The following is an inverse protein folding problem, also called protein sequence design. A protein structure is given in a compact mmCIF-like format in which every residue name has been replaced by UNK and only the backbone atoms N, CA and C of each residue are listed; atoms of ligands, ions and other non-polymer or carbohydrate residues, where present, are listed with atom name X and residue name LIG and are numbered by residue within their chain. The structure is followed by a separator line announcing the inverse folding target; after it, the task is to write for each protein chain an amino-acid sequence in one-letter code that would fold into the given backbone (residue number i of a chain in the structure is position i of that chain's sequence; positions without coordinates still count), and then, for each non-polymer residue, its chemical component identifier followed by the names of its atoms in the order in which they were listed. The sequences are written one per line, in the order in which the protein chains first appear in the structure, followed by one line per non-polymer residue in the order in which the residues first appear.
data_IF_614686766276
#
_entry.id   IF_614686766276
#
_cell.length_a   1.000
_cell.length_b   1.000
_cell.length_c   1.000
_cell.angle_alpha   90.00
_cell.angle_beta   90.00
_cell.angle_gamma   90.00
#
_symmetry.space_group_name_H-M   'P 1'
#
loop_
_entity.id
_entity.type
_entity.pdbx_description
1 polymer ?
#
# COMPACT_ATOMS: atom_id res chain seq x y z
N UNK A 1 -13.38 23.12 18.01
CA UNK A 1 -14.21 23.23 17.66
C UNK A 1 -15.17 24.07 18.32
N UNK A 2 -16.05 25.27 18.17
CA UNK A 2 -17.12 25.31 18.38
C UNK A 2 -18.62 24.21 18.20
N UNK A 3 -18.53 24.03 17.11
CA UNK A 3 -19.87 22.62 17.15
C UNK A 3 -19.55 21.47 17.71
N UNK A 4 -18.00 21.23 18.12
CA UNK A 4 -17.50 20.13 18.73
C UNK A 4 -19.21 19.03 19.68
N UNK A 5 -19.86 19.63 20.36
CA UNK A 5 -20.69 19.34 21.12
C UNK A 5 -21.73 18.99 19.96
N UNK A 6 -22.37 19.51 19.48
CA UNK A 6 -23.11 18.89 18.53
C UNK A 6 -22.98 18.22 17.78
N UNK A 7 -21.39 17.88 17.29
CA UNK A 7 -21.11 17.23 16.41
C UNK A 7 -21.18 15.64 17.03
N UNK A 8 -20.90 16.04 18.54
CA UNK A 8 -20.79 14.67 19.32
C UNK A 8 -22.51 13.65 19.63
N UNK A 9 -23.07 15.20 19.75
CA UNK A 9 -24.85 14.42 20.23
C UNK A 9 -25.03 13.94 18.68
N UNK A 10 -25.03 14.38 17.40
CA UNK A 10 -25.13 13.55 15.78
C UNK A 10 -24.71 12.50 15.91
N UNK A 11 -23.56 12.25 16.54
CA UNK A 11 -23.03 10.64 16.51
C UNK A 11 -23.84 10.08 17.44
N UNK A 12 -24.26 10.06 18.52
CA UNK A 12 -24.58 9.75 20.19
C UNK A 12 -26.24 9.04 19.25
N UNK A 13 -26.86 10.55 18.97
CA UNK A 13 -27.76 10.16 18.36
C UNK A 13 -28.18 8.92 16.84
N UNK A 14 -26.90 9.02 15.89
CA UNK A 14 -26.94 7.61 15.02
C UNK A 14 -26.46 6.75 15.27
N UNK A 15 -26.04 6.08 16.43
CA UNK A 15 -25.60 5.15 17.49
C UNK A 15 -26.84 4.42 17.61
N UNK A 16 -27.64 5.64 18.66
CA UNK A 16 -29.05 5.19 19.36
C UNK A 16 -29.94 4.59 17.95
N UNK A 17 -30.16 5.46 16.89
CA UNK A 17 -30.98 5.24 15.76
C UNK A 17 -30.17 3.76 15.19
N UNK A 18 -29.44 3.38 14.99
CA UNK A 18 -28.98 2.11 14.86
C UNK A 18 -29.74 1.30 15.97
N UNK A 19 -29.53 1.57 17.21
CA UNK A 19 -29.36 0.48 18.24
C UNK A 19 -31.44 0.91 18.04
N UNK A 20 -32.01 0.97 17.80
CA UNK A 20 -33.11 1.12 17.74
C UNK A 20 -33.71 0.26 16.46
N UNK A 21 -33.32 0.15 15.68
CA UNK A 21 -33.09 -0.65 13.76
C UNK A 21 -32.99 -1.79 14.68
N UNK A 22 -31.61 -2.27 14.94
CA UNK A 22 -31.22 -3.66 15.26
C UNK A 22 -32.03 -4.19 16.27
N UNK A 23 -32.16 -3.27 17.43
CA UNK A 23 -33.30 -4.34 18.55
C UNK A 23 -34.36 -4.38 18.68
N UNK A 24 -35.04 -4.08 17.30
CA UNK A 24 -36.45 -4.28 16.81
C UNK A 24 -37.67 -4.32 18.16
N UNK A 25 -37.55 -2.89 18.59
CA UNK A 25 -38.64 -2.63 20.01
C UNK A 25 -38.73 -3.66 20.92
N UNK A 26 -38.13 -5.19 21.18
CA UNK A 26 -38.59 -5.73 21.97
C UNK A 26 -37.25 -6.47 23.17
N UNK A 27 -35.99 -5.53 23.14
CA UNK A 27 -34.60 -5.45 23.98
C UNK A 27 -34.76 -5.09 25.26
N UNK A 28 -35.26 -4.88 25.83
CA UNK A 28 -35.52 -3.83 27.49
C UNK A 28 -35.36 -2.99 27.04
N UNK A 29 -35.99 -1.94 26.10
CA UNK A 29 -36.13 -0.39 25.74
C UNK A 29 -35.17 0.52 25.87
N UNK A 30 -33.93 0.05 25.97
CA UNK A 30 -33.28 0.97 26.87
C UNK A 30 -32.02 1.14 26.07
N UNK A 31 -31.11 2.53 25.47
CA UNK A 31 -30.32 2.71 24.12
C UNK A 31 -29.00 2.01 25.33
N UNK A 32 -27.88 2.00 23.99
CA UNK A 32 -26.23 1.81 24.92
C UNK A 32 -26.54 2.58 25.50
N UNK A 33 -25.34 2.70 26.57
CA UNK A 33 -24.85 3.91 27.06
C UNK A 33 -23.49 4.29 26.78
N UNK A 34 -23.32 5.35 26.04
CA UNK A 34 -22.44 5.76 25.86
C UNK A 34 -21.44 6.83 26.28
N UNK A 35 -20.22 6.84 26.18
CA UNK A 35 -19.50 7.84 27.09
C UNK A 35 -18.93 8.79 26.13
N UNK A 36 -18.92 10.00 25.39
CA UNK A 36 -18.29 10.70 24.89
C UNK A 36 -16.99 11.08 25.45
N UNK A 37 -15.81 10.92 24.85
CA UNK A 37 -14.30 11.13 25.34
C UNK A 37 -13.79 11.74 24.18
N UNK A 38 -13.52 13.25 24.15
CA UNK A 38 -12.78 14.23 23.45
C UNK A 38 -11.22 14.66 23.53
N UNK A 39 -10.47 14.12 23.34
CA UNK A 39 -9.03 13.98 22.48
C UNK A 39 -8.74 15.29 22.15
N UNK A 40 -7.63 16.37 22.39
CA UNK A 40 -7.61 17.23 22.40
C UNK A 40 -5.87 17.25 21.91
N UNK A 41 -5.72 17.31 20.87
CA UNK A 41 -3.79 17.54 20.14
C UNK A 41 -4.23 18.57 19.11
N UNK A 42 -3.15 19.19 19.63
CA UNK A 42 -2.64 20.80 18.87
C UNK A 42 -2.24 22.37 19.82
N UNK A 43 -2.17 23.06 19.34
CA UNK A 43 -1.70 24.36 19.83
C UNK A 43 -2.82 25.18 20.29
N UNK A 44 -3.15 26.01 21.78
CA UNK A 44 -3.90 26.86 22.03
C UNK A 44 -4.83 26.68 23.54
N UNK A 45 -6.01 26.97 24.13
CA UNK A 45 -6.18 26.51 24.96
C UNK A 45 -8.18 25.73 24.46
N UNK A 46 -9.07 24.66 24.77
CA UNK A 46 -10.06 24.28 24.49
C UNK A 46 -10.83 25.67 24.71
N UNK A 47 -11.91 26.07 23.70
CA UNK A 47 -13.07 27.11 24.50
C UNK A 47 -14.18 26.63 23.73
N UNK A 48 -14.55 25.93 23.34
CA UNK A 48 -15.15 24.95 23.25
C UNK A 48 -16.51 24.66 24.44
N UNK A 49 -17.78 24.69 23.94
CA UNK A 49 -18.44 24.11 25.84
C UNK A 49 -18.41 22.60 26.02
N UNK A 50 -18.67 22.17 27.30
CA UNK A 50 -18.44 20.82 27.20
C UNK A 50 -20.07 19.93 27.50
N UNK A 51 -20.86 20.80 26.99
CA UNK A 51 -22.34 20.23 26.88
C UNK A 51 -22.80 21.08 26.00
N UNK A 52 -23.71 20.09 25.57
CA UNK A 52 -24.75 20.39 24.46
C UNK A 52 -25.72 21.64 24.87
N UNK A 53 -25.65 21.11 26.22
CA UNK A 53 -26.69 22.19 27.00
C UNK A 53 -26.01 23.78 27.24
N UNK A 54 -24.68 23.88 27.10
CA UNK A 54 -23.98 25.13 27.26
C UNK A 54 -24.05 26.22 26.48
N UNK A 55 -24.64 25.48 24.95
CA UNK A 55 -24.60 26.02 23.27
C UNK A 55 -25.87 26.82 23.91
N UNK A 56 -27.41 26.42 24.02
CA UNK A 56 -28.64 26.58 23.98
C UNK A 56 -29.15 27.82 25.35
N UNK A 57 -29.59 28.74 24.93
CA UNK A 57 -30.34 29.79 25.51
C UNK A 57 -31.19 29.21 26.56
N UNK A 58 -30.96 28.95 27.73
CA UNK A 58 -32.00 27.85 28.22
C UNK A 58 -32.70 29.11 28.98
N UNK A 59 -34.17 29.11 29.02
CA UNK A 59 -34.77 29.81 29.84
C UNK A 59 -34.80 29.29 31.59
N UNK A 60 -34.67 30.81 32.43
CA UNK A 60 -34.26 31.00 33.74
C UNK A 60 -35.76 29.37 34.53
N UNK A 61 -35.32 28.02 35.21
CA UNK A 61 -35.95 27.06 35.58
C UNK A 61 -36.27 25.99 34.84
N UNK A 62 -35.18 25.70 33.59
CA UNK A 62 -35.46 24.58 32.31
C UNK A 62 -34.12 23.87 31.99
N UNK A 63 -33.26 24.38 33.60
CA UNK A 63 -31.74 23.66 33.36
C UNK A 63 -31.97 22.60 33.69
N UNK A 64 -31.91 21.95 34.50
CA UNK A 64 -32.34 20.84 34.85
C UNK A 64 -32.82 19.60 33.59
N UNK A 65 -33.90 20.12 32.45
CA UNK A 65 -34.35 18.99 31.75
C UNK A 65 -33.23 19.40 30.54
N UNK A 66 -32.87 20.10 30.16
CA UNK A 66 -31.34 20.85 29.43
C UNK A 66 -30.26 20.30 29.87
N UNK A 67 -30.02 19.86 30.82
CA UNK A 67 -28.77 18.93 31.26
C UNK A 67 -28.42 17.60 30.96
N UNK A 68 -28.05 17.56 29.43
CA UNK A 68 -27.88 15.94 28.69
C UNK A 68 -26.44 16.35 27.92
N UNK A 69 -25.55 15.30 27.44
CA UNK A 69 -24.80 15.62 26.46
C UNK A 69 -23.89 16.28 26.83
N UNK A 70 -23.22 15.47 27.46
CA UNK A 70 -21.70 16.23 28.11
C UNK A 70 -20.68 15.38 27.27
N UNK A 71 -19.44 15.95 27.77
CA UNK A 71 -18.70 15.28 27.32
C UNK A 71 -17.42 15.20 28.13
N UNK A 72 -16.54 14.19 28.28
CA UNK A 72 -15.20 14.12 28.97
C UNK A 72 -14.14 14.98 27.88
N UNK A 73 -12.95 16.16 28.02
CA UNK A 73 -12.33 16.56 27.43
C UNK A 73 -11.09 16.36 27.79
N UNK A 74 -9.91 15.48 27.36
CA UNK A 74 -8.32 15.10 27.51
C UNK A 74 -7.44 15.89 26.75
N UNK A 75 -6.65 16.78 27.07
CA UNK A 75 -5.89 17.48 26.38
C UNK A 75 -4.16 16.38 26.54
N UNK A 76 -4.23 15.97 25.02
CA UNK A 76 -2.88 15.08 25.31
C UNK A 76 -1.51 15.97 25.34
N UNK A 77 -1.41 17.06 25.10
CA UNK A 77 -0.39 17.40 24.45
C UNK A 77 0.72 17.73 25.50
N UNK A 78 0.21 18.10 26.56
CA UNK A 78 1.31 17.95 27.65
C UNK A 78 1.45 16.84 28.78
N UNK A 79 1.08 16.05 28.56
CA UNK A 79 0.93 14.73 29.22
C UNK A 79 2.29 13.88 29.69
N UNK A 80 2.95 13.56 30.05
CA UNK A 80 3.91 12.37 29.74
C UNK A 80 3.37 11.00 29.51
N UNK A 81 4.06 10.84 28.69
CA UNK A 81 3.75 9.35 27.93
C UNK A 81 3.48 8.23 29.04
N UNK A 82 4.07 7.76 30.18
CA UNK A 82 3.94 6.89 31.14
C UNK A 82 2.54 7.12 31.87
N UNK A 83 2.15 9.02 32.32
CA UNK A 83 0.80 8.85 32.40
C UNK A 83 -0.52 8.40 31.82
N UNK A 84 -0.06 8.59 30.29
CA UNK A 84 -1.14 8.39 29.05
C UNK A 84 -2.28 7.16 29.80
N UNK A 85 -1.24 5.74 29.95
CA UNK A 85 -2.02 4.64 30.09
C UNK A 85 -1.03 3.65 30.22
N UNK A 86 -1.38 2.59 31.00
CA UNK A 86 -0.60 1.25 31.60
C UNK A 86 -1.01 0.27 30.40
N UNK A 87 -1.20 0.18 29.55
CA UNK A 87 -1.64 -0.65 28.45
C UNK A 87 -1.27 -0.25 27.23
N UNK A 88 -0.23 -1.18 26.48
CA UNK A 88 0.99 -0.77 25.49
C UNK A 88 0.09 -0.03 24.38
N UNK A 89 -0.85 -1.02 23.93
CA UNK A 89 -1.56 -0.80 22.97
C UNK A 89 -2.46 0.64 22.61
N UNK A 90 -2.86 1.05 23.91
CA UNK A 90 -3.62 2.10 24.28
C UNK A 90 -2.75 3.27 24.25
N UNK A 91 -1.66 2.96 24.85
CA UNK A 91 -0.13 3.76 25.05
C UNK A 91 0.07 4.02 23.72
N UNK A 92 0.40 3.33 23.15
CA UNK A 92 1.13 3.97 21.49
C UNK A 92 0.17 4.55 20.99
N UNK A 93 -1.33 4.24 20.80
CA UNK A 93 -2.21 4.83 20.39
C UNK A 93 -2.18 6.16 20.64
N UNK A 94 -2.31 6.69 21.74
CA UNK A 94 -2.76 7.85 22.54
C UNK A 94 -1.14 8.13 22.48
N UNK A 95 -0.55 8.00 22.13
CA UNK A 95 1.10 8.31 21.85
C UNK A 95 1.11 9.26 20.46
N UNK A 96 0.49 8.32 19.35
CA UNK A 96 0.47 8.67 18.37
C UNK A 96 -0.76 9.41 17.56
N UNK A 97 -1.58 9.80 18.69
CA UNK A 97 -2.33 10.91 18.72
C UNK A 97 -1.96 11.85 19.42
N UNK A 98 -1.52 12.22 20.52
CA UNK A 98 -0.78 13.45 21.04
C UNK A 98 0.49 14.24 20.56
N UNK A 99 1.31 13.24 19.63
CA UNK A 99 2.47 13.81 19.19
C UNK A 99 2.17 13.99 17.69
N UNK A 100 0.97 13.86 16.86
CA UNK A 100 1.25 13.85 15.52
C UNK A 100 1.56 15.77 15.36
N UNK A 101 1.09 16.64 16.07
CA UNK A 101 1.71 17.81 15.65
C UNK A 101 3.08 18.62 15.88
N UNK A 102 3.45 17.85 16.61
CA UNK A 102 5.63 17.66 16.88
C UNK A 102 5.86 16.98 15.92
N UNK A 103 6.51 18.02 14.67
CA UNK A 103 7.64 17.55 13.38
C UNK A 103 8.42 16.71 13.48
N UNK A 104 8.88 16.33 14.49
CA UNK A 104 10.13 15.21 15.19
C UNK A 104 9.61 14.27 15.95
N UNK A 105 9.14 13.14 16.05
CA UNK A 105 9.13 12.23 17.11
C UNK A 105 10.38 11.83 17.64
N UNK A 106 10.59 12.26 18.84
CA UNK A 106 12.07 11.42 19.27
C UNK A 106 12.09 10.12 18.89
N UNK A 107 13.18 9.23 19.24
CA UNK A 107 13.72 7.96 19.22
C UNK A 107 13.10 7.32 20.41
N UNK A 108 12.69 7.45 21.12
CA UNK A 108 12.02 6.89 22.73
C UNK A 108 10.34 6.87 22.72
N UNK A 109 9.83 8.16 22.04
CA UNK A 109 8.55 7.97 21.52
C UNK A 109 7.89 7.06 20.33
N UNK A 110 8.58 7.25 19.13
CA UNK A 110 8.72 6.16 18.28
C UNK A 110 9.08 4.67 18.62
N UNK A 111 9.94 4.17 19.72
CA UNK A 111 10.03 3.28 20.22
C UNK A 111 8.85 2.48 20.43
N UNK A 112 8.25 3.55 21.61
CA UNK A 112 6.98 3.67 22.13
C UNK A 112 5.77 2.98 21.42
N UNK A 113 5.62 4.01 20.53
CA UNK A 113 4.48 4.25 19.31
C UNK A 113 4.31 2.54 18.66
N UNK A 114 5.75 1.97 18.12
CA UNK A 114 6.08 0.90 17.53
C UNK A 114 5.72 -0.15 18.26
N UNK A 115 6.08 0.38 19.47
CA UNK A 115 6.29 -1.66 20.63
C UNK A 115 4.48 -2.05 20.78
N UNK A 116 3.97 -0.81 20.95
CA UNK A 116 2.01 -1.41 21.40
C UNK A 116 1.58 -1.48 20.30
N UNK A 117 1.77 -0.52 19.07
CA UNK A 117 0.77 -1.04 17.76
C UNK A 117 0.91 -2.27 17.08
N UNK A 118 1.87 -2.78 17.09
CA UNK A 118 2.17 -4.32 16.43
C UNK A 118 1.53 -5.32 17.23
N UNK A 119 1.34 -5.30 18.65
CA UNK A 119 0.93 -6.38 19.44
C UNK A 119 -0.64 -6.68 19.18
N UNK A 120 -1.06 -5.91 18.23
CA UNK A 120 -2.47 -6.76 17.84
C UNK A 120 -3.62 -6.56 18.40
N UNK A 121 -4.03 -5.04 18.39
CA UNK A 121 -5.28 -4.21 19.13
C UNK A 121 -6.26 -4.10 17.82
N UNK A 122 -7.29 -4.24 17.14
CA UNK A 122 -8.18 -4.08 16.20
C UNK A 122 -8.31 -2.12 15.62
N UNK A 123 -7.56 -1.40 16.88
CA UNK A 123 -7.01 -0.10 16.10
C UNK A 123 -6.00 0.03 15.88
N UNK A 124 -4.95 -1.05 15.45
CA UNK A 124 -3.61 -1.12 15.07
C UNK A 124 -3.51 -0.49 13.50
N UNK A 125 -4.73 -0.89 12.70
CA UNK A 125 -4.84 -0.68 11.15
C UNK A 125 -5.21 1.18 11.30
N UNK A 126 -6.23 1.50 11.91
CA UNK A 126 -6.51 2.45 11.77
C UNK A 126 -5.20 3.57 12.33
N UNK A 127 -4.84 3.39 13.36
CA UNK A 127 -3.91 4.26 14.05
C UNK A 127 -2.36 4.18 13.53
N UNK A 128 -1.83 2.97 12.60
CA UNK A 128 -0.73 2.59 11.50
C UNK A 128 -1.25 3.50 10.38
N UNK A 129 -2.30 3.71 9.92
CA UNK A 129 -2.60 4.53 8.49
C UNK A 129 -3.01 5.88 9.11
N UNK A 130 -3.21 6.15 10.38
CA UNK A 130 -3.50 7.63 10.43
C UNK A 130 -2.01 8.30 10.77
N UNK A 131 -1.11 7.40 11.41
CA UNK A 131 0.18 7.66 11.65
C UNK A 131 1.04 7.74 10.41
N UNK A 132 1.01 7.04 9.42
CA UNK A 132 1.65 7.10 8.14
C UNK A 132 1.02 8.67 7.64
N UNK A 133 -0.32 9.06 7.37
CA UNK A 133 -0.70 9.80 7.03
C UNK A 133 -0.33 11.60 6.96
N UNK A 134 0.01 11.25 8.59
CA UNK A 134 0.41 11.97 9.03
C UNK A 134 1.55 12.58 10.23
N UNK A 135 2.29 11.25 10.00
CA UNK A 135 3.66 12.03 10.51
C UNK A 135 4.97 11.64 9.33
N UNK A 136 6.01 12.49 9.34
CA UNK A 136 7.21 12.25 8.38
C UNK A 136 7.97 11.71 9.08
N UNK A 137 7.45 10.62 9.25
CA UNK A 137 8.55 8.79 9.52
C UNK A 137 9.19 8.88 8.45
N UNK A 138 10.89 8.78 8.41
CA UNK A 138 11.57 7.82 7.41
C UNK A 138 11.40 7.05 7.43
N UNK A 139 11.56 5.67 6.14
CA UNK A 139 11.40 4.03 6.54
C UNK A 139 12.85 4.05 7.04
N UNK A 140 13.73 4.65 7.59
CA UNK A 140 14.84 4.50 7.89
C UNK A 140 14.68 4.35 9.80
N UNK A 141 14.11 5.33 10.46
CA UNK A 141 13.64 5.45 11.56
C UNK A 141 12.77 4.80 12.13
N UNK A 142 11.52 4.33 10.88
CA UNK A 142 10.70 3.23 11.36
C UNK A 142 11.14 1.76 10.93
N UNK A 143 12.60 1.39 10.40
CA UNK A 143 13.14 0.24 10.64
C UNK A 143 14.17 0.16 11.17
N UNK A 144 14.64 1.00 11.99
CA UNK A 144 15.02 1.00 13.45
C UNK A 144 14.63 0.93 14.68
N UNK A 145 13.45 1.55 14.17
CA UNK A 145 12.49 1.33 15.83
C UNK A 145 11.93 -0.38 15.80
N UNK A 146 11.39 -0.70 14.79
CA UNK A 146 11.09 -1.83 14.29
C UNK A 146 12.04 -3.13 14.80
N UNK A 147 13.15 -3.36 14.51
CA UNK A 147 14.57 -3.80 14.91
C UNK A 147 14.77 -4.03 16.60
N UNK A 148 14.41 -2.66 17.29
CA UNK A 148 14.77 -2.49 17.92
C UNK A 148 13.97 -3.32 19.18
N UNK A 149 11.97 -2.65 18.83
CA UNK A 149 11.25 -2.92 20.09
C UNK A 149 10.70 -4.51 19.53
N UNK A 150 10.70 -4.97 18.23
CA UNK A 150 10.02 -6.64 17.64
C UNK A 150 10.99 -6.94 16.72
N UNK A 151 11.98 -7.32 17.14
CA UNK A 151 13.28 -7.96 16.16
C UNK A 151 12.34 -9.67 15.86
N UNK A 152 11.93 -10.02 16.07
CA UNK A 152 11.16 -11.17 15.79
C UNK A 152 9.79 -11.22 14.72
N UNK A 153 9.23 -9.66 14.92
CA UNK A 153 8.02 -9.18 13.97
C UNK A 153 9.07 -9.03 12.60
N UNK A 154 9.87 -7.92 12.93
CA UNK A 154 10.69 -7.69 11.48
C UNK A 154 11.61 -8.63 10.63
N UNK A 155 11.79 -9.82 11.71
CA UNK A 155 12.63 -11.14 10.45
C UNK A 155 11.39 -12.03 10.31
N UNK A 156 10.06 -11.59 10.19
CA UNK A 156 8.64 -12.39 9.68
C UNK A 156 8.57 -11.47 8.73
N UNK A 157 8.49 -10.39 8.63
CA UNK A 157 8.02 -9.11 7.57
C UNK A 157 9.31 -8.81 6.42
N UNK A 158 10.25 -9.28 7.13
CA UNK A 158 11.45 -9.02 6.08
C UNK A 158 11.59 -10.77 5.33
N UNK A 159 11.17 -11.72 5.92
CA UNK A 159 11.26 -13.13 5.20
C UNK A 159 10.63 -13.14 4.38
N UNK A 160 8.63 -12.63 4.45
CA UNK A 160 7.79 -12.48 3.68
C UNK A 160 7.86 -11.41 2.69
N UNK A 161 8.91 -10.44 2.83
CA UNK A 161 9.11 -9.53 2.26
C UNK A 161 10.20 -10.27 0.81
N UNK A 162 10.99 -10.49 1.45
CA UNK A 162 12.38 -11.17 0.76
C UNK A 162 11.72 -12.22 -0.35
N UNK A 163 10.75 -13.19 -0.05
CA UNK A 163 10.00 -14.31 -0.38
C UNK A 163 9.44 -13.65 -1.99
N UNK A 164 8.44 -12.63 -1.47
CA UNK A 164 7.88 -11.70 -2.80
C UNK A 164 8.76 -11.39 -3.40
N UNK A 165 9.81 -10.51 -3.10
CA UNK A 165 10.78 -10.11 -4.23
C UNK A 165 11.57 -11.48 -5.12
N UNK A 166 12.10 -12.55 -4.27
CA UNK A 166 12.38 -13.57 -4.72
C UNK A 166 11.50 -13.66 -6.29
N UNK A 167 10.35 -14.06 -5.60
CA UNK A 167 9.26 -14.66 -6.03
C UNK A 167 9.21 -13.77 -7.35
N UNK A 168 9.40 -12.43 -7.62
CA UNK A 168 8.37 -11.37 -8.45
C UNK A 168 9.87 -11.25 -9.34
N UNK A 169 11.10 -11.59 -8.85
CA UNK A 169 12.00 -11.44 -9.71
C UNK A 169 12.69 -13.13 -10.80
N UNK A 170 11.81 -13.79 -10.09
CA UNK A 170 11.58 -15.36 -11.12
C UNK A 170 10.83 -15.22 -11.98
N UNK A 171 9.71 -14.11 -11.89
CA UNK A 171 8.25 -13.92 -12.92
C UNK A 171 9.07 -13.60 -14.02
N UNK A 172 9.84 -12.14 -13.57
CA UNK A 172 10.33 -11.37 -14.27
C UNK A 172 11.13 -11.90 -15.88
N UNK A 173 12.27 -12.83 -14.76
CA UNK A 173 13.17 -13.53 -15.58
C UNK A 173 12.87 -15.15 -16.42
N UNK A 174 11.57 -15.75 -16.03
CA UNK A 174 10.82 -16.41 -16.85
C UNK A 174 10.15 -15.62 -18.26
N UNK A 175 9.56 -14.68 -17.88
CA UNK A 175 8.96 -13.69 -18.84
C UNK A 175 9.88 -13.21 -19.74
N UNK A 176 11.13 -12.59 -19.68
CA UNK A 176 12.20 -12.22 -20.16
C UNK A 176 12.75 -13.24 -20.77
N UNK A 177 13.47 -14.17 -20.50
CA UNK A 177 13.85 -15.41 -21.12
C UNK A 177 13.09 -16.03 -22.09
N UNK A 178 11.81 -16.42 -21.90
CA UNK A 178 10.43 -16.79 -22.70
C UNK A 178 10.28 -15.90 -24.64
N UNK A 179 10.58 -14.37 -23.74
CA UNK A 179 10.17 -13.44 -25.14
C UNK A 179 11.86 -13.85 -25.69
N UNK A 180 12.73 -14.09 -25.09
CA UNK A 180 13.92 -14.05 -25.77
C UNK A 180 14.13 -14.82 -26.71
N UNK A 181 14.06 -16.32 -26.30
CA UNK A 181 13.75 -17.77 -26.38
C UNK A 181 12.93 -18.04 -27.76
N UNK A 182 11.77 -17.39 -27.53
CA UNK A 182 10.74 -17.07 -28.98
C UNK A 182 11.02 -16.08 -29.82
N UNK A 183 11.85 -15.66 -29.88
CA UNK A 183 12.88 -14.32 -30.80
C UNK A 183 13.53 -14.97 -31.73
N UNK A 184 14.47 -15.81 -30.69
CA UNK A 184 15.57 -16.66 -31.37
C UNK A 184 15.05 -17.80 -32.05
N UNK A 185 14.33 -18.46 -31.66
CA UNK A 185 13.78 -19.81 -31.81
C UNK A 185 13.29 -19.07 -33.46
N UNK A 186 12.33 -18.18 -33.85
CA UNK A 186 11.78 -17.64 -35.11
C UNK A 186 12.66 -17.40 -35.70
N UNK A 187 13.91 -17.14 -35.51
CA UNK A 187 14.98 -16.60 -36.49
C UNK A 187 15.65 -17.73 -36.94
N UNK A 188 16.53 -18.88 -35.69
CA UNK A 188 16.57 -19.81 -36.48
C UNK A 188 16.27 -20.72 -37.10
N UNK A 189 14.36 -20.66 -36.65
CA UNK A 189 13.41 -21.36 -37.38
C UNK A 189 13.56 -21.15 -39.35
N UNK A 190 13.48 -19.38 -39.59
CA UNK A 190 13.58 -18.96 -40.55
C UNK A 190 15.02 -19.35 -41.45
N UNK A 191 15.65 -19.37 -40.48
CA UNK A 191 17.37 -19.55 -41.30
C UNK A 191 17.48 -21.69 -41.58
N UNK A 192 16.84 -21.99 -41.15
CA UNK A 192 16.90 -23.55 -41.42
C UNK A 192 15.72 -23.79 -42.35
N UNK A 193 14.54 -23.51 -42.43
CA UNK A 193 13.49 -23.28 -43.62
C UNK A 193 14.58 -22.65 -44.75
N UNK A 194 14.90 -21.88 -44.84
CA UNK A 194 15.55 -21.21 -45.97
C UNK A 194 16.48 -21.97 -46.67
N UNK A 195 16.97 -22.92 -45.43
CA UNK A 195 18.62 -23.58 -45.98
C UNK A 195 17.75 -24.86 -46.81
N UNK A 196 16.52 -25.27 -45.63
CA UNK A 196 16.01 -26.99 -46.46
C UNK A 196 15.30 -26.24 -47.80
N UNK A 197 14.72 -25.30 -47.94
CA UNK A 197 14.53 -24.74 -49.24
C UNK A 197 15.34 -24.76 -50.48
N UNK A 198 16.96 -23.81 -50.21
CA UNK A 198 17.81 -23.40 -51.12
C UNK A 198 18.33 -25.15 -51.38
N UNK A 199 18.13 -25.69 -50.48
CA UNK A 199 18.91 -26.90 -51.00
C UNK A 199 17.97 -27.79 -51.61
N UNK A 200 16.49 -27.99 -51.63
CA UNK A 200 15.70 -28.46 -52.46
C UNK A 200 15.52 -28.21 -53.75
N UNK A 201 15.77 -26.80 -54.18
CA UNK A 201 15.94 -26.19 -55.16
C UNK A 201 17.29 -26.11 -56.24
N UNK A 202 17.95 -26.25 -55.25
CA UNK A 202 19.53 -25.58 -55.91
C UNK A 202 20.43 -26.79 -55.52
N UNK A 203 20.43 -27.47 -54.87
CA UNK A 203 21.12 -28.34 -54.53
C UNK A 203 22.11 -28.37 -53.30
N UNK A 204 23.36 -28.85 -53.14
CA UNK A 204 24.24 -28.35 -52.04
C UNK A 204 24.55 -27.24 -51.76
N UNK A 205 24.27 -26.54 -50.88
CA UNK A 205 24.74 -25.15 -50.43
C UNK A 205 26.20 -25.45 -49.45
N UNK A 206 27.06 -24.41 -50.21
CA UNK A 206 28.37 -24.45 -49.27
C UNK A 206 28.58 -24.32 -47.91
N UNK A 207 29.21 -24.72 -47.33
CA UNK A 207 29.45 -24.85 -45.66
C UNK A 207 29.48 -23.13 -45.42
N UNK A 208 29.91 -22.10 -46.09
CA UNK A 208 30.34 -20.62 -45.97
C UNK A 208 28.93 -20.12 -46.01
N UNK A 209 27.48 -20.63 -46.96
CA UNK A 209 26.33 -19.70 -46.80
C UNK A 209 25.47 -20.48 -45.96
N UNK A 210 25.53 -21.37 -45.47
CA UNK A 210 25.18 -21.74 -44.11
C UNK A 210 25.58 -21.34 -43.45
N UNK A 211 26.37 -20.90 -43.00
CA UNK A 211 27.47 -19.96 -41.88
C UNK A 211 26.57 -18.37 -41.83
N UNK A 212 26.73 -17.93 -43.22
CA UNK A 212 25.79 -16.89 -43.28
C UNK A 212 24.48 -16.81 -43.26
N UNK A 213 23.54 -17.59 -43.71
CA UNK A 213 22.16 -17.28 -43.62
C UNK A 213 21.92 -18.30 -42.21
N UNK A 214 23.01 -18.57 -41.18
CA UNK A 214 22.65 -18.95 -39.91
C UNK A 214 22.45 -17.32 -38.84
N UNK A 215 23.68 -16.87 -39.28
CA UNK A 215 23.89 -15.50 -38.73
C UNK A 215 22.96 -14.46 -39.05
N UNK A 216 22.48 -14.39 -40.29
CA UNK A 216 22.09 -13.21 -41.17
C UNK A 216 19.96 -12.93 -39.78
N UNK A 217 20.02 -11.69 -39.89
CA UNK A 217 18.63 -11.08 -39.69
C UNK A 217 17.50 -11.43 -39.92
N UNK A 218 16.35 -11.22 -39.62
CA UNK A 218 15.06 -11.76 -39.77
C UNK A 218 14.70 -10.90 -41.23
N UNK A 219 15.28 -9.76 -41.15
CA UNK A 219 15.35 -8.57 -42.42
C UNK A 219 15.22 -9.69 -43.69
N UNK A 220 17.03 -9.98 -43.84
CA UNK A 220 17.68 -10.77 -44.42
C UNK A 220 17.03 -12.08 -44.67
N UNK A 221 16.70 -13.18 -43.55
CA UNK A 221 16.05 -14.20 -43.97
C UNK A 221 14.56 -14.16 -44.71
N UNK A 222 13.78 -13.25 -44.78
CA UNK A 222 12.74 -12.60 -45.01
C UNK A 222 12.68 -12.12 -46.47
N UNK A 223 13.90 -11.48 -46.80
CA UNK A 223 14.49 -11.20 -48.20
C UNK A 223 14.49 -11.75 -49.15
N UNK A 224 15.77 -13.08 -48.81
CA UNK A 224 16.19 -14.24 -49.20
C UNK A 224 15.13 -14.98 -49.58
N UNK A 225 13.99 -15.63 -48.85
CA UNK A 225 12.97 -16.15 -48.82
C UNK A 225 11.78 -15.96 -50.02
N UNK A 226 11.91 -14.48 -50.21
CA UNK A 226 11.07 -13.90 -51.64
C UNK A 226 12.02 -14.04 -52.52
N UNK A 227 13.06 -13.49 -52.30
CA UNK A 227 14.08 -14.06 -53.73
C UNK A 227 14.20 -15.11 -53.99
N UNK A 228 14.20 -15.84 -52.97
CA UNK A 228 14.61 -17.45 -53.85
C UNK A 228 13.49 -18.18 -54.43
N UNK A 229 12.17 -17.61 -54.29
CA UNK A 229 11.37 -18.08 -55.20
C UNK A 229 11.45 -17.61 -57.19
N UNK A 230 12.14 -16.72 -56.79
CA UNK A 230 12.50 -15.73 -58.58
C UNK A 230 13.48 -16.65 -58.87
N UNK A 231 14.47 -16.44 -58.32
CA UNK A 231 15.89 -16.69 -58.85
C UNK A 231 16.58 -17.78 -59.23
N UNK A 232 17.49 -17.92 -60.31
CA UNK A 232 18.11 -18.59 -61.13
C UNK A 232 18.70 -19.52 -60.52
N UNK A 233 19.38 -18.97 -59.57
CA UNK A 233 20.17 -19.83 -58.90
C UNK A 233 20.57 -19.29 -57.67
N UNK A 234 21.63 -20.06 -56.87
CA UNK A 234 21.56 -19.76 -55.03
C UNK A 234 22.53 -18.23 -54.86
N UNK A 235 23.49 -18.08 -56.11
CA UNK A 235 24.30 -16.78 -55.89
C UNK A 235 23.30 -15.51 -56.15
N UNK A 236 22.00 -15.47 -56.80
CA UNK A 236 21.20 -14.27 -57.61
C UNK A 236 20.08 -14.01 -56.05
N UNK A 237 19.90 -15.01 -55.17
CA UNK A 237 19.50 -15.20 -54.56
C UNK A 237 19.50 -14.09 -53.28
N UNK A 238 21.41 -14.29 -53.03
CA UNK A 238 22.02 -12.89 -51.96
C UNK A 238 22.50 -11.87 -52.19
N UNK A 239 22.31 -11.71 -54.29
CA UNK A 239 23.08 -10.44 -54.51
C UNK A 239 21.82 -9.15 -54.22
N UNK A 240 20.54 -9.82 -54.42
CA UNK A 240 19.37 -8.66 -53.89
C UNK A 240 19.39 -7.76 -52.60
N UNK A 241 20.19 -8.27 -51.51
CA UNK A 241 20.72 -7.77 -50.21
C UNK A 241 21.65 -6.64 -50.12
N UNK A 242 22.37 -6.17 -51.51
CA UNK A 242 23.50 -5.57 -51.73
C UNK A 242 22.97 -4.22 -51.60
N UNK A 243 21.67 -3.22 -51.64
CA UNK A 243 21.34 -2.29 -52.15
C UNK A 243 20.80 -1.82 -50.45
N UNK A 244 21.18 -1.27 -49.39
CA UNK A 244 21.26 -0.13 -48.75
C UNK A 244 22.25 1.01 -49.01
#
# INVERSE_FOLDING_TARGET
DAATPLQLAGYMLRIWRKDLEDTGASGSGCLTPILPIVFRHGPGKWTAPLSLAEMIATPEGLEEMVRGFGYTLHELGDIEPRELSREPDLLAGLLALAFVHVGNLSRERLDLITAGLLDGSDLTPHLSRYASDHYRITPQAMTASLRRTQPDKWETIMGTLSEALAEQGRIEGIAEGRIEGIAEGRIAGKADTLLRQARLRFGEVSAAREAEIRSASTEQLDAWSEALIFAPDLDAVFEGSSRH
#
